data_IF_206937658675
#
_entry.id   IF_206937658675
#
_cell.length_a   1.000
_cell.length_b   1.000
_cell.length_c   1.000
_cell.angle_alpha   90.00
_cell.angle_beta   90.00
_cell.angle_gamma   90.00
#
_symmetry.space_group_name_H-M   'P 1'
#
loop_
_entity.id
_entity.type
_entity.pdbx_description
1 polymer ?
#
# COMPACT_ATOMS: atom_id res chain seq x y z
N UNK A 1 -13.57 -6.42 3.27
CA UNK A 1 -13.86 -8.00 2.52
C UNK A 1 -13.72 -7.54 0.95
N UNK A 2 -13.14 -8.86 0.55
CA UNK A 2 -13.02 -9.19 -1.54
C UNK A 2 -14.10 -10.10 -1.25
N UNK A 3 -14.99 -9.35 -2.58
CA UNK A 3 -16.02 -10.39 -3.28
C UNK A 3 -15.38 -10.93 -4.56
N UNK A 4 -15.30 -12.05 -4.66
CA UNK A 4 -14.78 -12.76 -5.81
C UNK A 4 -16.38 -13.35 -6.69
N UNK A 5 -16.89 -12.46 -7.48
CA UNK A 5 -18.41 -12.75 -8.03
C UNK A 5 -18.26 -14.28 -8.99
N UNK A 6 -17.17 -14.07 -9.78
CA UNK A 6 -17.00 -15.30 -10.72
C UNK A 6 -17.57 -16.68 -9.88
N UNK A 7 -16.32 -16.57 -8.94
CA UNK A 7 -16.39 -18.08 -7.63
C UNK A 7 -17.37 -18.13 -6.62
N UNK A 8 -18.21 -16.70 -6.56
CA UNK A 8 -18.98 -16.45 -5.56
C UNK A 8 -18.67 -16.71 -3.88
N UNK A 9 -17.48 -16.10 -3.77
CA UNK A 9 -16.71 -16.27 -2.34
C UNK A 9 -16.56 -15.01 -1.66
N UNK A 10 -16.39 -14.89 -0.63
CA UNK A 10 -15.84 -13.34 0.13
C UNK A 10 -15.10 -13.94 1.00
N UNK A 11 -13.98 -13.10 1.12
CA UNK A 11 -12.68 -12.86 2.12
C UNK A 11 -12.62 -12.13 3.17
N UNK A 12 -12.77 -12.33 4.35
CA UNK A 12 -12.53 -10.91 5.20
C UNK A 12 -10.61 -11.13 5.25
N UNK A 13 -9.85 -10.45 5.60
CA UNK A 13 -8.65 -10.69 6.79
C UNK A 13 -8.87 -10.03 7.40
N UNK A 14 -8.65 -10.86 8.40
CA UNK A 14 -8.05 -9.72 9.70
C UNK A 14 -6.77 -10.08 10.04
N UNK A 15 -5.57 -8.66 10.09
CA UNK A 15 -4.48 -8.75 10.26
C UNK A 15 -4.80 -8.29 12.09
N UNK A 16 -3.46 -8.51 12.87
CA UNK A 16 -3.41 -7.91 14.05
C UNK A 16 -2.81 -6.48 14.40
N UNK A 17 -2.05 -6.43 12.78
CA UNK A 17 -1.74 -4.90 13.06
C UNK A 17 -2.43 -3.85 11.90
N UNK A 18 -2.85 -2.58 12.03
CA UNK A 18 -3.10 -1.71 11.17
C UNK A 18 -2.00 -1.19 9.98
N UNK A 19 -1.04 -2.31 9.85
CA UNK A 19 -0.17 -2.19 8.79
C UNK A 19 -1.34 -2.20 7.39
N UNK A 20 -1.42 -1.16 6.55
CA UNK A 20 -2.18 -1.12 5.56
C UNK A 20 -1.19 -2.09 4.65
N UNK A 21 -1.84 -2.93 4.25
CA UNK A 21 -0.97 -3.77 3.30
C UNK A 21 -1.20 -3.08 2.37
N UNK A 22 0.69 -3.40 2.30
CA UNK A 22 1.24 -2.21 1.02
C UNK A 22 0.77 -2.45 -0.67
N UNK A 23 -0.12 -3.29 -0.85
CA UNK A 23 -0.49 -3.18 -2.29
C UNK A 23 -2.07 -2.74 -2.37
N UNK A 24 -3.07 -2.53 -1.20
CA UNK A 24 -4.44 -2.43 -1.49
C UNK A 24 -4.54 -1.05 -1.86
N UNK A 25 -3.38 -0.18 -1.20
CA UNK A 25 -3.46 1.35 -1.34
C UNK A 25 -2.45 1.90 -2.43
N UNK A 26 -1.72 1.30 -3.03
CA UNK A 26 -0.65 1.78 -4.00
C UNK A 26 -0.81 3.00 -4.63
N UNK A 27 -2.35 2.63 -5.07
CA UNK A 27 -2.90 3.63 -6.48
C UNK A 27 -3.58 4.87 -5.47
N UNK A 28 -3.91 4.30 -4.26
CA UNK A 28 -4.85 5.67 -3.55
C UNK A 28 -3.62 6.26 -3.30
N UNK A 29 -2.62 5.69 -2.09
CA UNK A 29 -1.59 6.52 -1.42
C UNK A 29 -0.55 7.29 -2.91
N UNK A 30 -0.47 7.32 -3.85
CA UNK A 30 -0.08 7.73 -4.78
C UNK A 30 -0.38 8.85 -5.65
N UNK A 31 -2.03 9.20 -5.36
CA UNK A 31 -2.50 9.86 -6.05
C UNK A 31 -3.08 11.13 -4.70
N UNK A 32 -3.03 11.02 -3.02
CA UNK A 32 -3.03 11.39 -2.23
C UNK A 32 -1.49 12.37 -1.82
N UNK A 33 -1.66 13.20 -0.77
CA UNK A 33 -0.46 14.73 -0.51
C UNK A 33 0.17 13.43 0.52
N UNK A 34 1.68 13.50 0.30
CA UNK A 34 2.11 12.84 1.17
C UNK A 34 2.07 11.58 1.17
N UNK A 35 1.56 11.08 0.60
CA UNK A 35 0.89 9.39 0.43
C UNK A 35 0.08 8.96 1.54
N UNK A 36 -0.73 9.56 2.03
CA UNK A 36 -1.65 9.45 3.01
C UNK A 36 -0.99 9.41 4.78
N UNK A 37 0.43 9.54 4.30
CA UNK A 37 0.87 9.59 6.00
C UNK A 37 1.03 10.31 6.68
N UNK A 38 0.81 11.34 6.63
CA UNK A 38 0.37 12.09 7.45
C UNK A 38 -0.95 12.43 7.69
N UNK A 39 -1.73 11.98 7.10
CA UNK A 39 -3.61 11.76 7.52
C UNK A 39 -3.36 10.82 8.59
N UNK A 40 -2.77 9.77 8.52
CA UNK A 40 -2.76 9.02 9.61
C UNK A 40 -1.45 8.95 10.41
N UNK A 41 -0.96 10.33 10.98
CA UNK A 41 -0.09 10.56 11.90
C UNK A 41 1.28 10.34 12.06
N UNK A 42 2.17 10.17 10.93
CA UNK A 42 3.13 9.72 10.54
C UNK A 42 3.86 11.39 10.23
N UNK A 43 4.71 11.64 10.57
CA UNK A 43 5.54 12.88 10.92
C UNK A 43 6.88 12.88 10.08
N UNK A 44 7.38 13.71 9.20
CA UNK A 44 8.49 13.92 8.56
C UNK A 44 9.68 13.52 8.83
N UNK A 45 10.45 12.88 9.50
CA UNK A 45 11.75 12.96 10.32
C UNK A 45 12.83 13.25 9.51
N UNK A 46 13.91 12.84 8.42
CA UNK A 46 14.29 13.64 7.48
C UNK A 46 14.28 13.68 6.04
N UNK A 47 15.07 13.80 5.11
CA UNK A 47 15.02 13.47 3.56
C UNK A 47 16.38 13.26 3.54
N UNK A 48 16.80 12.61 2.30
CA UNK A 48 18.48 12.72 1.61
C UNK A 48 18.06 12.38 0.22
N UNK A 49 19.05 12.79 -0.65
CA UNK A 49 19.24 12.69 -1.98
C UNK A 49 20.17 11.84 -2.22
N UNK A 50 20.14 10.63 -3.19
CA UNK A 50 21.25 9.51 -3.47
C UNK A 50 20.30 9.43 -4.61
N UNK A 51 21.84 9.36 -6.01
CA UNK A 51 21.73 9.14 -7.10
C UNK A 51 20.02 9.77 -8.12
N UNK A 52 20.14 10.88 -7.59
CA UNK A 52 18.48 11.89 -7.92
C UNK A 52 17.43 11.19 -7.46
N UNK A 53 17.62 9.98 -6.57
CA UNK A 53 16.52 9.50 -5.83
C UNK A 53 16.34 10.49 -4.71
N UNK A 54 15.10 10.77 -4.43
CA UNK A 54 14.24 11.50 -2.53
C UNK A 54 14.44 10.46 -2.13
N UNK A 55 15.09 10.18 -0.73
CA UNK A 55 14.26 9.93 -0.10
C UNK A 55 13.74 10.25 1.63
N UNK A 56 12.27 9.97 1.54
CA UNK A 56 12.04 10.43 2.91
C UNK A 56 11.63 9.17 3.74
N UNK A 57 12.19 10.15 5.23
CA UNK A 57 12.20 9.39 6.55
C UNK A 57 10.76 9.56 7.37
N UNK A 58 9.84 8.38 7.52
CA UNK A 58 8.70 9.00 8.75
C UNK A 58 8.73 8.32 9.54
N UNK A 59 8.77 9.21 11.00
CA UNK A 59 8.53 8.66 11.90
C UNK A 59 6.84 8.31 12.44
N UNK A 60 6.58 7.14 13.03
CA UNK A 60 5.06 6.50 13.34
C UNK A 60 4.56 7.75 14.66
N UNK A 61 3.05 7.64 14.26
CA UNK A 61 2.79 8.51 15.71
C UNK A 61 3.07 7.93 17.16
N UNK A 62 2.80 8.87 17.79
CA UNK A 62 3.42 8.74 19.48
C UNK A 62 2.44 7.40 19.47
N UNK A 63 1.24 7.52 19.47
CA UNK A 63 0.30 6.39 20.38
C UNK A 63 0.92 5.31 19.98
N UNK A 64 1.69 5.06 18.77
CA UNK A 64 1.13 3.64 18.27
C UNK A 64 3.10 3.21 18.05
N UNK A 65 4.01 4.11 18.27
CA UNK A 65 5.71 3.85 18.45
C UNK A 65 5.68 2.68 18.54
N UNK A 66 4.93 1.81 19.41
CA UNK A 66 5.44 0.82 19.91
C UNK A 66 4.82 -0.52 19.37
N UNK A 67 4.30 0.05 17.94
CA UNK A 67 3.69 -1.11 17.22
C UNK A 67 4.05 -1.09 16.09
N UNK A 68 3.84 0.17 15.44
CA UNK A 68 4.29 0.77 14.48
C UNK A 68 5.83 1.11 14.33
N UNK A 69 6.33 0.91 13.16
CA UNK A 69 8.46 1.78 13.25
C UNK A 69 8.10 2.59 11.78
N UNK A 70 8.93 2.98 11.37
CA UNK A 70 9.70 4.41 10.51
C UNK A 70 9.24 3.60 9.19
N UNK A 71 8.74 4.65 8.38
CA UNK A 71 8.49 4.23 6.91
C UNK A 71 9.49 5.34 5.64
N UNK A 72 9.72 4.32 4.65
CA UNK A 72 10.68 5.16 3.91
C UNK A 72 10.67 4.92 2.51
N UNK A 73 10.25 6.00 2.02
CA UNK A 73 10.12 6.44 0.54
C UNK A 73 10.79 6.61 -0.36
N UNK A 74 11.36 6.45 -1.07
CA UNK A 74 12.15 6.62 -2.66
C UNK A 74 11.32 7.66 -3.57
N UNK A 75 11.68 8.44 -3.70
CA UNK A 75 11.09 9.26 -5.29
C UNK A 75 12.01 9.55 -6.03
N UNK A 76 11.90 9.48 -7.75
CA UNK A 76 12.15 9.78 -8.87
C UNK A 76 11.48 10.91 -9.55
N UNK A 77 12.07 11.75 -9.91
CA UNK A 77 11.33 12.71 -11.06
C UNK A 77 9.63 12.75 -10.37
N UNK A 78 9.96 13.14 -9.69
CA UNK A 78 8.51 13.21 -8.54
C UNK A 78 7.52 12.07 -8.56
N UNK A 79 8.49 10.52 -9.12
CA UNK A 79 7.32 9.41 -8.94
C UNK A 79 7.98 8.49 -7.51
N UNK A 80 6.89 8.17 -6.89
CA UNK A 80 6.82 6.90 -5.83
C UNK A 80 8.00 6.16 -6.71
N UNK A 81 9.31 4.80 -6.62
CA UNK A 81 9.75 4.23 -7.00
C UNK A 81 10.28 2.85 -5.77
N UNK A 82 10.08 3.04 -4.73
CA UNK A 82 9.90 2.53 -3.76
C UNK A 82 8.87 2.78 -2.13
N UNK A 83 9.16 1.92 -1.34
CA UNK A 83 8.78 1.93 0.02
C UNK A 83 9.16 1.13 0.40
N UNK A 84 9.47 1.30 1.66
CA UNK A 84 10.08 0.49 3.21
C UNK A 84 9.83 0.82 3.85
N UNK A 85 9.07 -0.42 5.17
CA UNK A 85 8.35 -0.24 6.71
C UNK A 85 9.26 -0.84 7.34
N UNK A 86 9.31 -0.60 8.20
CA UNK A 86 10.12 -0.73 9.75
C UNK A 86 9.12 -1.30 10.60
N UNK A 87 9.43 -2.52 11.19
CA UNK A 87 8.70 -2.27 12.96
C UNK A 87 9.57 -1.58 13.77
N UNK A 88 8.84 -1.49 15.03
CA UNK A 88 9.61 -0.63 16.20
C UNK A 88 11.45 -0.97 16.22
N UNK A 89 11.33 -1.91 16.09
CA UNK A 89 13.10 -2.66 16.52
C UNK A 89 13.98 -2.27 15.08
N UNK A 90 13.19 -2.08 14.34
CA UNK A 90 14.18 -1.17 12.90
C UNK A 90 14.21 -2.19 12.28
N UNK A 91 13.89 -3.25 11.88
CA UNK A 91 13.82 -4.29 11.20
C UNK A 91 12.66 -4.29 9.97
N UNK A 92 13.08 -4.82 8.23
CA UNK A 92 12.39 -4.40 7.62
C UNK A 92 11.26 -5.33 7.69
N UNK A 93 9.87 -4.96 7.71
CA UNK A 93 8.80 -5.92 7.79
C UNK A 93 7.82 -5.93 6.36
N UNK A 94 8.17 -4.76 5.47
CA UNK A 94 7.58 -4.80 4.03
C UNK A 94 8.21 -3.99 3.22
N UNK A 95 8.38 -4.55 1.59
CA UNK A 95 8.91 -3.51 0.83
C UNK A 95 8.44 -3.40 -0.26
N UNK A 96 8.33 -2.33 -1.06
CA UNK A 96 7.52 -2.17 -2.28
C UNK A 96 8.25 -1.42 -3.31
N UNK A 97 8.38 -2.20 -4.84
CA UNK A 97 8.58 -1.07 -5.70
C UNK A 97 7.64 -0.94 -6.41
N UNK A 98 7.63 0.45 -7.64
CA UNK A 98 6.78 0.71 -8.67
C UNK A 98 7.42 0.92 -9.48
N UNK A 99 6.85 0.49 -10.74
CA UNK A 99 7.56 0.39 -11.80
C UNK A 99 6.45 0.65 -12.90
N UNK A 100 7.02 1.25 -14.39
CA UNK A 100 6.44 1.39 -15.81
C UNK A 100 5.21 2.65 -15.17
N UNK A 101 5.68 3.65 -14.47
CA UNK A 101 4.21 4.67 -14.45
C UNK A 101 3.93 5.54 -15.82
N UNK A 102 2.79 5.58 -15.60
CA UNK A 102 1.92 5.92 -16.60
C UNK A 102 1.03 7.33 -16.30
N UNK A 103 0.94 8.35 -17.38
CA UNK A 103 0.64 9.38 -17.09
C UNK A 103 -0.96 8.85 -16.87
N UNK A 104 -1.80 9.16 -15.74
CA UNK A 104 -3.26 9.34 -15.91
C UNK A 104 -3.68 10.55 -15.10
N UNK A 105 -4.60 11.32 -15.92
CA UNK A 105 -4.89 12.82 -15.65
C UNK A 105 -3.48 13.80 -15.60
N UNK A 106 -3.72 14.42 -14.09
CA UNK A 106 -2.65 15.10 -13.57
C UNK A 106 -1.27 13.91 -12.80
N UNK A 107 -1.76 12.66 -12.79
CA UNK A 107 -0.40 12.00 -11.79
C UNK A 107 0.00 10.96 -12.59
N UNK A 108 1.24 9.93 -11.74
CA UNK A 108 2.02 9.28 -12.62
C UNK A 108 1.28 8.18 -11.46
N UNK A 109 0.81 7.16 -12.62
CA UNK A 109 0.40 6.15 -11.68
C UNK A 109 1.31 4.35 -11.97
N UNK A 110 1.55 3.93 -11.11
CA UNK A 110 2.84 2.63 -11.41
C UNK A 110 1.54 1.57 -11.81
N UNK A 111 1.88 1.21 -13.21
CA UNK A 111 1.74 0.07 -13.94
C UNK A 111 2.07 -1.21 -13.09
N UNK A 112 3.19 -1.40 -12.67
CA UNK A 112 3.60 -2.54 -11.95
C UNK A 112 4.14 -2.39 -10.43
N UNK A 113 3.48 -2.93 -9.24
CA UNK A 113 4.14 -2.90 -8.35
C UNK A 113 4.50 -4.35 -7.73
N UNK A 114 5.47 -4.96 -7.15
CA UNK A 114 5.88 -5.72 -6.47
C UNK A 114 6.51 -5.42 -4.98
N UNK A 115 5.69 -6.23 -4.30
CA UNK A 115 5.87 -6.12 -3.02
C UNK A 115 5.91 -7.21 -1.92
N UNK A 116 7.44 -7.28 -0.96
CA UNK A 116 7.82 -8.35 0.20
C UNK A 116 6.87 -8.10 0.98
N UNK A 117 6.77 -8.93 2.46
CA UNK A 117 6.59 -8.71 3.49
C UNK A 117 7.75 -10.10 3.97
N UNK A 118 8.11 -9.77 5.65
CA UNK A 118 9.26 -9.93 6.35
C UNK A 118 9.24 -10.62 7.44
N UNK A 119 9.39 -11.57 7.60
CA UNK A 119 9.54 -12.44 9.32
C UNK A 119 10.54 -11.67 10.33
N UNK A 120 10.32 -11.99 11.28
CA UNK A 120 11.84 -11.41 12.23
C UNK A 120 12.85 -11.66 12.08
N UNK A 121 13.00 -13.52 11.00
CA UNK A 121 14.27 -13.17 10.74
C UNK A 121 14.88 -12.96 9.42
N UNK A 122 13.89 -12.07 9.03
CA UNK A 122 14.43 -11.66 7.43
C UNK A 122 13.89 -12.45 6.53
N UNK A 123 13.17 -13.78 6.84
CA UNK A 123 12.65 -14.62 6.04
C UNK A 123 11.55 -13.97 4.85
N UNK A 124 11.48 -13.86 3.60
CA UNK A 124 10.44 -13.90 2.75
C UNK A 124 8.75 -14.48 2.96
N UNK A 125 8.23 -14.13 3.75
CA UNK A 125 6.60 -14.68 4.19
C UNK A 125 5.81 -14.48 2.95
N UNK A 126 5.81 -13.37 1.89
CA UNK A 126 4.93 -13.23 1.18
C UNK A 126 5.78 -12.43 0.14
N UNK A 127 5.45 -12.80 -1.15
CA UNK A 127 6.07 -11.76 -2.46
C UNK A 127 5.15 -12.12 -3.38
N UNK A 128 4.35 -10.86 -4.01
CA UNK A 128 3.21 -10.71 -4.93
C UNK A 128 3.60 -9.31 -5.80
N UNK A 129 3.65 -9.50 -6.73
CA UNK A 129 3.39 -8.91 -8.29
C UNK A 129 2.10 -8.11 -8.49
N UNK A 130 2.04 -7.04 -8.70
CA UNK A 130 0.43 -6.86 -9.61
C UNK A 130 0.84 -5.72 -10.90
N UNK A 131 -0.29 -5.77 -11.85
CA UNK A 131 0.24 -5.12 -13.17
C UNK A 131 -0.99 -5.04 -13.36
N UNK A 132 -1.06 -3.43 -13.51
CA UNK A 132 -2.24 -2.85 -13.88
C UNK A 132 -2.43 -3.20 -15.68
N UNK A 133 -3.54 -2.66 -16.06
CA UNK A 133 -3.67 -2.64 -17.83
C UNK A 133 -4.86 -1.26 -17.09
N UNK A 134 -5.00 -0.68 -18.79
CA UNK A 134 -5.58 0.40 -18.75
C UNK A 134 -6.56 0.83 -17.23
N UNK A 135 -5.39 1.54 -16.58
CA UNK A 135 -6.81 2.66 -15.28
C UNK A 135 -7.41 3.42 -16.01
N UNK A 136 -8.42 3.85 -15.46
CA UNK A 136 -9.20 4.82 -15.32
C UNK A 136 -9.35 5.70 -14.50
N UNK A 137 -9.07 6.94 -14.71
CA UNK A 137 -9.28 8.18 -13.12
C UNK A 137 -10.82 9.17 -13.91
N UNK A 138 -11.33 9.71 -12.55
CA UNK A 138 -12.36 10.33 -12.87
C UNK A 138 -13.78 10.03 -13.49
N UNK A 139 -13.34 8.47 -13.50
CA UNK A 139 -14.70 8.05 -15.04
C UNK A 139 -16.18 8.27 -13.50
N UNK A 140 -17.41 8.72 -13.77
CA UNK A 140 -18.49 8.21 -13.38
C UNK A 140 -18.49 6.63 -12.86
N UNK A 141 -18.49 6.94 -11.55
CA UNK A 141 -18.46 5.79 -11.07
C UNK A 141 -19.80 5.31 -11.24
N UNK A 142 -20.16 3.56 -12.23
CA UNK A 142 -21.67 3.35 -11.87
C UNK A 142 -22.15 3.04 -10.64
N UNK A 143 -23.47 4.05 -10.07
CA UNK A 143 -24.03 3.74 -9.00
C UNK A 143 -23.95 2.38 -8.28
N UNK A 144 -24.17 0.86 -8.82
CA UNK A 144 -24.50 -0.26 -8.48
C UNK A 144 -22.92 -0.48 -7.54
N UNK A 145 -21.50 -0.16 -7.69
CA UNK A 145 -20.51 -0.17 -7.37
C UNK A 145 -20.47 0.26 -5.82
N UNK A 146 -20.90 2.05 -5.39
CA UNK A 146 -20.94 2.29 -4.75
C UNK A 146 -22.41 2.01 -3.38
N UNK A 147 -22.86 1.05 -4.07
CA UNK A 147 -24.00 0.99 -3.17
C UNK A 147 -23.33 -0.63 -3.04
N UNK A 148 -22.69 -1.58 -3.65
CA UNK A 148 -22.15 -2.72 -3.65
C UNK A 148 -22.44 -3.55 -2.24
N UNK A 149 -23.04 -4.47 -1.99
CA UNK A 149 -23.51 -5.74 -0.53
C UNK A 149 -23.18 -6.66 -1.31
N UNK A 150 -22.36 -7.67 -0.57
CA UNK A 150 -22.01 -8.95 -0.65
C UNK A 150 -23.92 -9.66 -0.59
N UNK A 151 -24.01 -10.28 -1.68
CA UNK A 151 -25.00 -11.30 -1.56
C UNK A 151 -24.98 -12.19 -0.53
N UNK A 152 -26.08 -12.32 -0.02
CA UNK A 152 -26.60 -13.02 1.67
C UNK A 152 -26.16 -14.79 1.60
N UNK A 153 -26.69 -14.62 0.35
CA UNK A 153 -25.96 -16.37 -0.11
C UNK A 153 -24.45 -16.71 0.06
N UNK A 154 -23.66 -15.71 -0.06
CA UNK A 154 -22.19 -16.02 -0.26
C UNK A 154 -21.87 -15.73 1.60
N UNK A 155 -21.02 -17.04 1.12
CA UNK A 155 -20.12 -17.05 3.10
C UNK A 155 -18.81 -16.71 2.91
N UNK A 156 -18.72 -15.56 3.83
CA UNK A 156 -17.74 -14.81 3.98
C UNK A 156 -16.36 -15.81 4.93
N UNK A 157 -15.29 -16.24 4.20
CA UNK A 157 -14.09 -16.76 4.91
C UNK A 157 -13.05 -16.37 5.20
N UNK A 158 -12.58 -16.47 6.96
CA UNK A 158 -11.90 -15.39 7.64
C UNK A 158 -10.76 -16.17 7.06
N UNK A 159 -10.03 -14.87 6.97
CA UNK A 159 -8.25 -15.40 6.89
C UNK A 159 -7.53 -14.58 7.91
N UNK A 160 -6.73 -15.24 8.87
CA UNK A 160 -5.74 -14.84 9.67
C UNK A 160 -4.42 -14.29 9.03
N UNK A 161 -4.13 -12.92 8.97
CA UNK A 161 -3.16 -12.27 8.24
C UNK A 161 -2.23 -11.86 9.69
#
# INVERSE_FOLDING_TARGET
>A
EIYYPVEKQAFRFISKGRVPLPFVESIIQTTQAEYGLTAIGYTLDKHDVVEEVLYTYWKPPEKAKDTLGSVILGMHNDRLISAEIKNPEGYIIGRSRYQNHSKIGINYIPMEVTSSTYGEKSEVLQHEKIVYSNPQANIETPNPILNFTIPESVEVKEIKW
#
